data_IF_418460564137
#
_entry.id   IF_418460564137
#
_cell.length_a   1.000
_cell.length_b   1.000
_cell.length_c   1.000
_cell.angle_alpha   90.00
_cell.angle_beta   90.00
_cell.angle_gamma   90.00
#
_symmetry.space_group_name_H-M   'P 1'
#
loop_
_entity.id
_entity.type
_entity.pdbx_description
1 polymer ?
#
# COMPACT_ATOMS: atom_id res chain seq x y z
N UNK A 1 8.46 -1.16 -8.36
CA UNK A 1 9.99 -1.15 -7.20
C UNK A 1 9.83 -0.40 -6.28
N UNK A 2 8.96 0.90 -6.14
CA UNK A 2 9.49 1.90 -4.96
C UNK A 2 8.65 1.39 -3.83
N UNK A 3 7.33 0.57 -3.69
CA UNK A 3 6.64 -0.29 -2.92
C UNK A 3 7.38 -0.57 -2.12
N UNK A 4 7.96 -1.98 -2.22
CA UNK A 4 8.90 -3.32 -2.36
C UNK A 4 10.28 -2.50 -1.91
N UNK A 5 11.02 -1.64 -2.02
CA UNK A 5 11.87 -0.93 -1.41
C UNK A 5 11.21 0.38 -0.39
N UNK A 6 10.23 1.02 -0.45
CA UNK A 6 9.65 1.84 0.84
C UNK A 6 9.84 0.85 2.16
N UNK A 7 8.52 -0.86 1.85
CA UNK A 7 8.84 -1.57 3.15
C UNK A 7 10.11 -2.09 3.75
N UNK A 8 11.17 -2.12 2.92
CA UNK A 8 12.75 -2.59 3.21
C UNK A 8 13.18 -1.60 4.11
N UNK A 9 13.21 -0.53 3.37
CA UNK A 9 13.88 1.28 4.36
C UNK A 9 12.82 1.47 5.33
N UNK A 10 11.72 0.90 5.52
CA UNK A 10 10.82 1.65 6.49
C UNK A 10 10.66 0.58 7.37
N UNK A 11 10.64 -0.49 7.78
CA UNK A 11 10.00 -1.66 8.55
C UNK A 11 8.83 -1.63 9.70
N UNK A 12 9.01 -0.29 10.09
CA UNK A 12 8.15 0.25 11.35
C UNK A 12 6.49 0.33 9.96
N UNK A 13 6.43 0.86 9.19
CA UNK A 13 5.27 0.87 8.16
C UNK A 13 5.12 -0.42 7.73
N UNK A 14 6.28 -0.99 7.42
CA UNK A 14 5.32 -2.43 6.95
C UNK A 14 4.92 -3.08 8.04
N UNK A 15 5.70 -2.93 9.17
CA UNK A 15 4.94 -3.78 10.12
C UNK A 15 3.38 -3.05 10.67
N UNK A 16 3.44 -1.56 10.93
CA UNK A 16 1.56 -1.21 11.05
C UNK A 16 0.83 -1.45 10.08
N UNK A 17 1.54 -1.66 8.69
CA UNK A 17 0.52 -2.10 7.68
C UNK A 17 -0.11 -3.56 7.44
N UNK A 18 0.78 -4.52 8.28
CA UNK A 18 0.56 -5.64 7.78
C UNK A 18 -0.39 -6.02 9.84
N UNK A 19 0.31 -4.95 11.20
CA UNK A 19 -0.82 -5.06 11.98
C UNK A 19 -2.75 -4.53 11.66
N UNK A 20 -2.36 -3.55 10.59
CA UNK A 20 -3.94 -3.06 10.17
C UNK A 20 -4.74 -4.44 9.18
N UNK A 21 -3.90 -4.69 8.54
CA UNK A 21 -4.21 -6.27 7.72
C UNK A 21 -4.92 -7.82 8.40
N UNK A 22 -4.03 -7.67 9.42
CA UNK A 22 -4.31 -8.78 10.87
C UNK A 22 -5.15 -8.26 11.34
N UNK A 23 -5.78 -6.86 11.67
CA UNK A 23 -7.19 -6.81 12.27
C UNK A 23 -8.24 -6.95 11.82
N UNK A 24 -8.05 -6.69 10.49
CA UNK A 24 -9.24 -6.63 9.74
C UNK A 24 -9.75 -7.50 9.06
N UNK A 25 -8.95 -8.34 8.35
CA UNK A 25 -8.84 -9.33 7.26
C UNK A 25 -8.63 -10.76 8.44
N UNK A 26 -8.10 -10.44 9.62
CA UNK A 26 -7.85 -11.73 10.07
C UNK A 26 -6.71 -12.74 9.94
N UNK A 27 -6.13 -14.11 10.00
CA UNK A 27 -5.18 -15.03 9.00
C UNK A 27 -5.87 -16.13 8.78
N UNK A 28 -7.13 -16.18 8.82
CA UNK A 28 -7.86 -17.47 7.83
C UNK A 28 -7.88 -17.10 6.41
N UNK A 29 -7.93 -16.48 5.71
CA UNK A 29 -7.79 -16.20 4.55
C UNK A 29 -6.78 -14.83 3.74
N UNK A 30 -7.01 -14.58 2.33
CA UNK A 30 -6.24 -13.07 1.80
C UNK A 30 -7.12 -12.46 1.79
N UNK A 31 -6.78 -10.87 2.07
CA UNK A 31 -7.10 -9.86 1.22
C UNK A 31 -8.25 -9.89 0.05
N UNK A 32 -9.33 -9.20 0.13
CA UNK A 32 -10.00 -8.75 -0.70
C UNK A 32 -10.36 -7.37 -1.58
N UNK A 33 -10.78 -6.97 -2.44
CA UNK A 33 -11.03 -5.54 -2.60
C UNK A 33 -12.33 -5.10 -1.64
N UNK A 34 -13.09 -6.04 -1.50
CA UNK A 34 -14.13 -5.13 -0.29
C UNK A 34 -13.45 -4.51 1.06
N UNK A 35 -12.58 -5.70 1.74
CA UNK A 35 -11.91 -4.58 2.90
C UNK A 35 -11.09 -3.83 2.42
N UNK A 36 -10.35 -3.16 1.41
CA UNK A 36 -10.23 -2.19 1.34
C UNK A 36 -10.51 -0.81 1.55
N UNK A 37 -11.76 -0.47 2.25
CA UNK A 37 -12.07 0.58 2.84
C UNK A 37 -11.72 0.55 4.11
N UNK A 38 -11.75 -0.64 4.76
CA UNK A 38 -11.48 -0.56 6.62
C UNK A 38 -9.86 -0.95 6.53
N UNK A 39 -9.30 -0.29 5.51
CA UNK A 39 -7.45 -0.55 5.87
C UNK A 39 -7.20 0.76 4.81
N UNK A 40 -7.15 2.02 6.17
CA UNK A 40 -6.83 3.25 5.34
C UNK A 40 -5.12 3.50 5.69
N UNK A 41 -4.69 2.71 6.57
CA UNK A 41 -3.24 3.24 6.63
C UNK A 41 -2.77 2.25 5.39
N UNK A 42 -2.90 1.00 4.88
CA UNK A 42 -2.49 0.53 3.82
C UNK A 42 -3.29 1.44 2.60
N UNK A 43 -4.00 1.76 2.59
CA UNK A 43 -4.37 2.73 1.54
C UNK A 43 -3.48 3.97 1.54
N UNK A 44 -3.23 4.41 2.31
CA UNK A 44 -2.16 5.78 2.50
C UNK A 44 -0.16 5.33 2.10
N UNK A 45 -0.46 3.86 2.70
CA UNK A 45 0.83 3.08 1.93
C UNK A 45 0.55 3.56 0.28
N UNK A 46 0.13 2.93 0.45
CA UNK A 46 -0.17 2.94 -1.22
C UNK A 46 -0.42 4.08 -2.20
N UNK A 47 -0.90 5.05 -1.96
CA UNK A 47 -1.04 6.56 -2.42
C UNK A 47 0.53 6.78 -2.31
N UNK A 48 1.23 7.06 -0.91
CA UNK A 48 2.49 7.68 -0.89
C UNK A 48 3.59 6.88 -1.55
N UNK A 49 3.36 5.27 -1.95
CA UNK A 49 4.41 4.94 -3.25
C UNK A 49 3.76 5.24 -4.40
N UNK A 50 3.03 5.39 -5.19
CA UNK A 50 2.65 5.45 -6.11
C UNK A 50 2.80 7.41 -6.41
N UNK A 51 2.96 7.95 -5.13
CA UNK A 51 3.22 9.35 -5.51
C UNK A 51 4.31 9.88 -5.66
N UNK A 52 5.71 8.80 -5.22
CA UNK A 52 7.40 8.74 -5.49
C UNK A 52 7.25 8.60 -6.71
N UNK A 53 6.50 7.08 -7.10
CA UNK A 53 6.85 6.81 -8.24
C UNK A 53 5.63 6.18 -9.13
N UNK A 54 4.99 7.10 -9.29
CA UNK A 54 3.56 6.58 -10.01
C UNK A 54 3.86 5.73 -11.38
N UNK A 55 3.19 4.70 -11.42
CA UNK A 55 3.02 3.50 -12.43
C UNK A 55 3.34 3.96 -14.32
N UNK A 56 2.51 5.06 -14.28
CA UNK A 56 2.36 5.57 -15.51
C UNK A 56 3.23 7.15 -15.61
N UNK A 57 4.36 7.72 -15.85
CA UNK A 57 4.86 8.98 -15.84
C UNK A 57 3.72 9.94 -16.50
N UNK A 58 2.95 10.59 -15.66
CA UNK A 58 2.10 11.87 -15.76
C UNK A 58 2.32 12.55 -17.35
N UNK A 59 3.70 12.70 -17.54
CA UNK A 59 3.82 13.58 -19.26
C UNK A 59 2.68 12.85 -20.32
N UNK A 60 3.08 11.70 -20.29
CA UNK A 60 2.40 10.86 -21.92
C UNK A 60 1.22 11.33 -21.38
N UNK A 61 -0.24 11.40 -20.76
CA UNK A 61 -1.58 12.14 -21.09
C UNK A 61 -1.81 13.39 -21.71
N UNK A 62 -0.64 14.23 -22.02
CA UNK A 62 -0.74 15.42 -22.63
C UNK A 62 -0.31 15.54 -23.78
N UNK A 63 -0.03 14.33 -24.63
CA UNK A 63 0.78 14.79 -25.78
C UNK A 63 -0.34 13.79 -26.84
#
# INVERSE_FOLDING_TARGET
MAFALAMVSYPHVQKHAQAEIDSVVGRDRLPTFKDRVSLPYVESVLRETLRWQPAVPLGNILR
#
